data_IF_614454092424
#
_entry.id   IF_614454092424
#
_cell.length_a   1.000
_cell.length_b   1.000
_cell.length_c   1.000
_cell.angle_alpha   90.00
_cell.angle_beta   90.00
_cell.angle_gamma   90.00
#
_symmetry.space_group_name_H-M   'P 1'
#
loop_
_entity.id
_entity.type
_entity.pdbx_description
1 polymer ?
#
# COMPACT_ATOMS: atom_id res chain seq x y z
N UNK A 1 4.87 -20.59 -5.62
CA UNK A 1 5.11 -19.23 -5.67
C UNK A 1 4.51 -18.72 -4.30
N UNK A 2 5.23 -17.57 -3.44
CA UNK A 2 4.29 -16.85 -2.60
C UNK A 2 3.49 -16.17 -2.64
N UNK A 3 2.62 -15.70 -2.46
CA UNK A 3 1.28 -15.01 -2.60
C UNK A 3 1.77 -13.31 -1.89
N UNK A 4 1.88 -12.38 -2.75
CA UNK A 4 2.24 -11.03 -2.60
C UNK A 4 0.93 -10.08 -2.43
N UNK A 5 0.85 -9.26 -1.47
CA UNK A 5 -0.31 -8.25 -1.61
C UNK A 5 0.40 -7.14 -2.21
N UNK A 6 -0.74 -6.48 -2.81
CA UNK A 6 -0.46 -5.23 -3.14
C UNK A 6 -1.82 -4.21 -3.15
N UNK A 7 -2.18 -3.30 -2.10
CA UNK A 7 -3.11 -3.11 -1.50
C UNK A 7 -2.83 -1.18 -2.01
N UNK A 8 -3.47 -0.96 -2.77
CA UNK A 8 -3.80 0.19 -3.27
C UNK A 8 -5.34 0.83 -3.60
N UNK A 9 -5.03 1.87 -2.33
CA UNK A 9 -6.26 2.78 -1.58
C UNK A 9 -6.62 3.94 -2.89
N UNK A 10 -7.71 3.48 -3.65
CA UNK A 10 -7.71 4.61 -4.45
C UNK A 10 -9.51 4.88 -4.30
N UNK A 11 -9.74 6.73 -4.92
CA UNK A 11 -10.96 7.14 -4.57
C UNK A 11 -12.06 6.49 -5.79
N UNK A 12 -11.36 5.80 -6.42
CA UNK A 12 -12.35 5.11 -7.18
C UNK A 12 -13.49 4.55 -6.88
N UNK A 13 -13.65 4.23 -5.71
CA UNK A 13 -15.28 3.93 -4.93
C UNK A 13 -16.41 4.81 -5.50
N UNK A 14 -16.31 6.20 -5.78
CA UNK A 14 -17.52 7.17 -6.04
C UNK A 14 -17.95 6.57 -7.55
N UNK A 15 -17.02 6.59 -8.41
CA UNK A 15 -17.31 6.46 -9.81
C UNK A 15 -18.45 4.44 -9.92
N UNK A 16 -17.55 3.71 -9.42
CA UNK A 16 -17.46 2.27 -9.50
C UNK A 16 -19.41 2.05 -8.77
N UNK A 17 -19.92 2.72 -8.03
CA UNK A 17 -21.14 2.41 -7.81
C UNK A 17 -22.37 2.68 -8.98
N UNK A 18 -22.19 3.79 -10.05
CA UNK A 18 -23.06 4.18 -10.90
C UNK A 18 -22.83 3.68 -11.78
N UNK A 19 -21.60 2.28 -12.58
CA UNK A 19 -21.45 2.01 -13.69
C UNK A 19 -21.39 0.43 -13.40
N UNK A 20 -22.49 -0.32 -12.86
CA UNK A 20 -22.46 -1.74 -12.63
C UNK A 20 -21.53 -2.85 -12.68
N UNK A 21 -20.55 -2.55 -12.00
CA UNK A 21 -19.52 -3.07 -11.35
C UNK A 21 -20.45 -4.08 -9.82
N UNK A 22 -20.15 -4.89 -9.62
CA UNK A 22 -20.36 -5.58 -8.35
C UNK A 22 -19.38 -5.38 -7.69
N UNK A 23 -18.88 -4.77 -6.46
CA UNK A 23 -17.94 -4.47 -5.55
C UNK A 23 -18.45 -5.39 -4.35
N UNK A 24 -16.80 -6.05 -4.01
CA UNK A 24 -17.08 -6.96 -3.00
C UNK A 24 -17.13 -7.87 -3.39
N UNK A 25 -16.36 -8.27 -4.97
CA UNK A 25 -16.04 -9.52 -5.70
C UNK A 25 -14.59 -9.64 -5.62
N UNK A 26 -14.00 -10.84 -5.25
CA UNK A 26 -12.98 -11.19 -5.11
C UNK A 26 -12.42 -11.86 -6.91
N UNK A 27 -12.27 -11.20 -7.86
CA UNK A 27 -11.47 -11.61 -9.16
C UNK A 27 -10.46 -12.06 -9.21
N UNK A 28 -10.54 -13.25 -9.52
CA UNK A 28 -8.99 -14.32 -10.09
C UNK A 28 -8.91 -14.37 -11.84
N UNK A 29 -7.64 -14.62 -11.63
CA UNK A 29 -7.32 -14.55 -13.13
C UNK A 29 -6.08 -15.61 -12.91
N UNK A 30 -6.65 -17.03 -12.98
CA UNK A 30 -5.41 -18.13 -12.90
C UNK A 30 -4.65 -18.47 -14.19
N UNK A 31 -5.08 -17.39 -15.35
CA UNK A 31 -3.99 -17.41 -16.67
C UNK A 31 -2.45 -17.23 -16.37
N UNK A 32 -1.65 -18.02 -16.85
CA UNK A 32 -0.28 -17.86 -17.28
C UNK A 32 0.42 -16.95 -17.57
N UNK A 33 -0.58 -15.91 -18.29
CA UNK A 33 0.05 -15.06 -19.04
C UNK A 33 -1.17 -14.11 -18.63
N UNK A 34 -0.97 -12.73 -19.38
CA UNK A 34 -1.75 -11.30 -19.04
C UNK A 34 -2.64 -11.40 -19.53
N UNK A 35 -4.26 -10.36 -19.26
CA UNK A 35 -5.23 -10.46 -20.09
C UNK A 35 -5.88 -8.84 -19.82
N UNK A 36 -6.34 -8.58 -20.90
CA UNK A 36 -7.44 -7.27 -20.81
C UNK A 36 -8.78 -7.67 -20.92
N UNK A 37 -9.32 -6.80 -19.60
CA UNK A 37 -10.81 -7.01 -19.33
C UNK A 37 -10.74 -5.37 -19.38
N UNK A 38 -12.39 -5.27 -20.22
CA UNK A 38 -12.68 -3.79 -19.74
C UNK A 38 -13.60 -4.22 -18.49
N UNK A 39 -13.07 -3.26 -17.69
CA UNK A 39 -13.78 -2.72 -16.69
C UNK A 39 -14.95 -1.30 -16.80
N UNK A 40 -16.03 -1.34 -16.68
CA UNK A 40 -16.86 -0.32 -16.14
C UNK A 40 -16.14 0.84 -15.50
N UNK A 41 -15.05 0.73 -14.94
CA UNK A 41 -14.34 2.00 -13.85
C UNK A 41 -13.41 2.54 -14.60
N UNK A 42 -12.77 1.40 -15.30
CA UNK A 42 -11.36 2.13 -15.54
C UNK A 42 -10.77 1.39 -16.90
N UNK A 43 -12.28 1.36 -17.24
CA UNK A 43 -12.18 1.07 -19.02
C UNK A 43 -10.98 -0.15 -18.73
N UNK A 44 -10.22 -0.48 -20.47
CA UNK A 44 -9.83 -1.30 -20.82
C UNK A 44 -8.02 -1.52 -19.84
N UNK A 45 -8.39 -2.28 -19.22
CA UNK A 45 -6.99 -2.96 -17.72
C UNK A 45 -6.73 -4.32 -18.01
N UNK A 46 -4.93 -4.19 -17.76
CA UNK A 46 -4.55 -5.19 -17.69
C UNK A 46 -4.47 -6.21 -16.23
N UNK A 47 -4.76 -7.12 -16.38
CA UNK A 47 -4.69 -7.83 -15.64
C UNK A 47 -3.46 -9.32 -15.54
N UNK A 48 -2.57 -8.78 -14.73
CA UNK A 48 -1.16 -9.62 -14.66
C UNK A 48 -1.45 -11.42 -14.92
N UNK A 49 -0.60 -12.11 -15.32
CA UNK A 49 -1.12 -13.33 -14.90
C UNK A 49 -0.77 -13.42 -13.73
N UNK A 50 -1.49 -14.80 -12.95
CA UNK A 50 -1.80 -15.47 -12.07
C UNK A 50 -2.14 -14.30 -10.48
N UNK A 51 -2.83 -13.68 -10.79
CA UNK A 51 -3.25 -12.33 -10.44
C UNK A 51 -4.73 -12.24 -9.75
N UNK A 52 -5.08 -12.18 -8.33
CA UNK A 52 -5.99 -12.21 -7.58
C UNK A 52 -6.49 -10.47 -7.37
N UNK A 53 -7.62 -10.25 -7.46
CA UNK A 53 -7.97 -8.38 -6.78
C UNK A 53 -9.07 -8.31 -6.48
N UNK A 54 -9.30 -7.39 -5.62
CA UNK A 54 -10.64 -7.38 -4.78
C UNK A 54 -10.96 -5.87 -4.68
N UNK A 55 -12.04 -5.48 -5.23
CA UNK A 55 -12.51 -3.77 -5.74
C UNK A 55 -13.89 -3.81 -4.41
N UNK A 56 -13.13 -3.35 -3.19
CA UNK A 56 -13.71 -3.43 -2.14
C UNK A 56 -13.26 -1.89 -1.45
N UNK A 57 -14.53 -1.08 -0.60
CA UNK A 57 -14.53 -0.26 0.09
C UNK A 57 -13.52 -0.81 1.61
N UNK A 58 -12.72 0.10 1.42
CA UNK A 58 -11.88 -0.79 2.44
C UNK A 58 -12.09 -1.02 4.43
N UNK A 59 -12.95 0.06 4.23
CA UNK A 59 -14.69 -0.04 5.51
C UNK A 59 -15.09 -1.12 5.71
N UNK A 60 -15.22 -2.43 4.53
CA UNK A 60 -15.72 -3.46 4.36
C UNK A 60 -14.72 -4.50 3.71
N UNK A 61 -13.70 -4.33 4.56
CA UNK A 61 -12.87 -5.42 4.12
C UNK A 61 -12.75 -6.58 4.26
N UNK A 62 -14.09 -6.93 4.79
CA UNK A 62 -14.06 -8.23 5.64
C UNK A 62 -13.99 -9.38 4.90
N UNK A 63 -14.20 -9.41 3.28
CA UNK A 63 -13.94 -10.28 2.48
C UNK A 63 -12.31 -11.19 2.40
N UNK A 64 -11.52 -9.66 2.91
CA UNK A 64 -9.65 -10.35 2.33
C UNK A 64 -9.84 -11.00 3.85
N UNK A 65 -10.36 -10.77 4.65
CA UNK A 65 -9.95 -11.80 6.19
C UNK A 65 -11.05 -12.76 5.83
N UNK A 66 -12.02 -12.89 5.42
CA UNK A 66 -12.82 -14.43 5.42
C UNK A 66 -12.22 -15.57 3.80
N UNK A 67 -11.37 -14.86 3.11
CA UNK A 67 -10.86 -15.48 2.13
C UNK A 67 -9.79 -16.52 3.18
N UNK A 68 -9.13 -15.54 3.90
CA UNK A 68 -8.44 -16.34 5.28
C UNK A 68 -6.85 -16.27 3.99
N UNK A 69 -6.38 -16.17 3.18
CA UNK A 69 -5.19 -15.89 2.95
C UNK A 69 -4.31 -15.32 3.52
N UNK A 70 -3.01 -15.76 3.51
CA UNK A 70 -2.09 -15.13 4.19
C UNK A 70 -0.66 -14.90 3.57
N UNK A 71 -0.11 -13.19 3.43
CA UNK A 71 0.55 -12.98 3.28
C UNK A 71 1.87 -12.61 3.49
N UNK A 72 3.31 -13.04 3.00
CA UNK A 72 4.53 -13.01 3.84
C UNK A 72 5.08 -11.80 3.23
N UNK A 73 4.51 -10.51 2.17
CA UNK A 73 5.08 -9.32 1.49
C UNK A 73 3.95 -8.73 1.52
N UNK A 74 3.43 -7.79 1.84
CA UNK A 74 2.47 -6.57 1.58
C UNK A 74 2.52 -5.20 1.46
N UNK A 75 2.33 -4.71 0.30
CA UNK A 75 3.01 -2.97 -0.07
C UNK A 75 1.66 -2.86 0.15
N UNK A 76 1.15 -1.34 1.00
CA UNK A 76 0.45 -0.59 1.11
C UNK A 76 0.86 0.95 0.43
N UNK A 77 0.03 1.77 -0.54
CA UNK A 77 -0.01 2.95 -1.31
C UNK A 77 -1.81 3.93 -0.81
N UNK A 78 -1.54 4.21 0.50
CA UNK A 78 -2.59 4.92 1.31
C UNK A 78 -2.33 6.26 0.37
N UNK A 79 -4.02 6.90 -0.06
CA UNK A 79 -4.08 7.99 -0.23
C UNK A 79 -3.89 8.99 0.65
N UNK A 80 -3.01 9.64 1.06
CA UNK A 80 -2.26 10.22 2.07
C UNK A 80 -2.90 11.78 2.21
N UNK A 81 -2.96 12.69 2.76
CA UNK A 81 -4.10 13.74 2.77
C UNK A 81 -2.65 14.35 1.79
N UNK A 82 -2.88 14.95 1.08
CA UNK A 82 -1.75 16.50 0.79
C UNK A 82 -2.34 17.72 0.27
N UNK A 83 -1.98 18.81 0.29
CA UNK A 83 -2.45 20.24 0.12
C UNK A 83 -2.85 20.32 -1.78
N UNK A 84 -2.25 19.49 -2.33
CA UNK A 84 -3.17 19.44 -3.84
C UNK A 84 -4.23 18.72 -3.53
N UNK A 85 -4.57 17.30 -3.35
CA UNK A 85 -5.64 16.80 -2.91
C UNK A 85 -6.96 17.59 -2.13
N UNK A 86 -6.66 18.51 -1.35
CA UNK A 86 -7.85 19.00 -0.60
C UNK A 86 -8.62 19.91 -1.69
N UNK A 87 -7.50 20.42 -2.41
CA UNK A 87 -8.34 21.59 -3.47
C UNK A 87 -9.22 20.93 -4.76
N UNK A 88 -8.40 19.75 -5.33
CA UNK A 88 -9.80 19.21 -5.91
C UNK A 88 -10.43 18.17 -5.96
N UNK A 89 -10.39 17.14 -4.70
CA UNK A 89 -11.72 16.23 -4.31
C UNK A 89 -11.68 16.07 -2.67
N UNK A 90 -12.51 16.37 -2.23
CA UNK A 90 -12.34 16.12 -0.81
C UNK A 90 -12.44 14.72 -0.91
N UNK A 91 -11.23 13.52 -0.36
CA UNK A 91 -11.76 12.87 0.33
C UNK A 91 -11.96 12.39 1.69
N UNK A 92 -13.16 11.37 1.72
CA UNK A 92 -13.78 11.39 2.69
C UNK A 92 -13.14 10.03 3.64
N UNK A 93 -12.07 9.53 3.20
CA UNK A 93 -11.01 8.82 3.62
C UNK A 93 -9.82 9.41 4.22
N UNK A 94 -10.02 10.66 5.05
CA UNK A 94 -8.78 11.40 5.08
C UNK A 94 -8.09 11.31 6.34
N UNK A 95 -8.75 10.97 7.56
CA UNK A 95 -8.64 10.88 8.68
C UNK A 95 -7.43 9.78 9.19
N UNK A 96 -6.24 9.55 9.58
CA UNK A 96 -5.46 8.97 9.89
C UNK A 96 -5.64 7.34 10.44
N UNK A 97 -7.40 7.79 11.36
CA UNK A 97 -7.59 6.56 11.67
C UNK A 97 -8.55 5.84 11.27
N UNK A 98 -8.97 6.07 9.58
CA UNK A 98 -9.40 5.21 8.62
C UNK A 98 -8.54 4.38 8.24
N UNK A 99 -7.16 4.63 7.64
CA UNK A 99 -6.18 3.99 7.59
C UNK A 99 -5.19 3.08 8.57
N UNK A 100 -5.68 3.19 9.90
CA UNK A 100 -5.24 2.65 11.05
C UNK A 100 -6.44 1.63 10.87
N UNK A 101 -7.70 1.84 10.75
CA UNK A 101 -8.78 0.55 11.07
C UNK A 101 -8.17 -0.73 9.91
N UNK A 102 -7.75 -0.53 9.06
CA UNK A 102 -7.16 -1.76 8.02
C UNK A 102 -6.96 -2.65 8.92
N UNK A 103 -7.46 -3.93 8.31
CA UNK A 103 -7.09 -4.94 8.90
C UNK A 103 -6.01 -6.34 8.68
N UNK A 104 -4.89 -5.30 8.43
CA UNK A 104 -3.92 -5.34 8.00
C UNK A 104 -3.22 -6.41 8.60
N UNK A 105 -2.98 -6.49 10.12
CA UNK A 105 -2.50 -7.30 10.98
C UNK A 105 -3.37 -9.22 10.55
N UNK A 106 -4.39 -8.76 10.45
CA UNK A 106 -5.01 -10.31 9.69
C UNK A 106 -4.36 -10.93 8.71
N UNK A 107 -4.12 -10.28 7.52
CA UNK A 107 -3.49 -10.75 6.12
C UNK A 107 -1.94 -11.30 6.12
N UNK A 108 -1.37 -10.44 7.74
CA UNK A 108 -0.40 -11.05 7.53
C UNK A 108 -0.15 -12.61 7.64
N UNK A 109 0.87 -13.54 7.18
CA UNK A 109 1.41 -14.31 7.70
C UNK A 109 2.48 -14.71 8.85
N UNK A 110 1.86 -15.03 10.02
CA UNK A 110 2.97 -14.87 11.27
C UNK A 110 3.58 -16.58 11.29
N UNK A 111 3.49 -17.16 10.22
CA UNK A 111 3.80 -18.80 10.27
C UNK A 111 5.48 -18.60 10.02
N UNK A 112 5.94 -17.30 9.67
CA UNK A 112 7.56 -16.97 8.91
C UNK A 112 7.23 -15.86 9.43
N UNK A 113 8.44 -14.54 8.96
CA UNK A 113 9.05 -13.60 8.63
C UNK A 113 8.11 -13.12 7.36
N UNK A 114 7.71 -12.01 7.89
CA UNK A 114 6.98 -11.24 6.55
C UNK A 114 7.26 -9.84 6.66
N UNK A 115 7.07 -8.95 6.03
CA UNK A 115 7.10 -7.82 5.26
C UNK A 115 5.78 -7.05 5.35
N UNK A 116 5.57 -5.93 5.74
CA UNK A 116 4.78 -4.84 5.64
C UNK A 116 5.58 -3.22 5.17
N UNK A 117 5.47 -3.14 3.79
CA UNK A 117 5.84 -1.98 2.85
C UNK A 117 4.94 -0.93 3.15
N UNK A 118 4.99 0.50 3.50
CA UNK A 118 3.65 1.63 3.00
C UNK A 118 4.49 2.43 2.38
N UNK A 119 3.96 3.11 1.29
CA UNK A 119 4.17 4.33 0.71
C UNK A 119 4.10 5.62 1.56
N UNK A 120 4.98 6.71 1.55
CA UNK A 120 4.45 7.57 2.00
C UNK A 120 4.84 9.20 1.32
N UNK A 121 4.16 10.31 1.70
CA UNK A 121 4.94 11.29 1.37
C UNK A 121 5.72 12.52 1.17
N UNK A 122 6.80 12.11 2.06
CA UNK A 122 8.00 12.55 2.47
C UNK A 122 7.53 13.49 3.63
N UNK A 123 6.68 13.07 4.99
CA UNK A 123 5.91 13.92 5.42
C UNK A 123 6.49 13.38 6.97
N UNK A 124 6.87 14.01 7.68
CA UNK A 124 7.54 13.27 9.37
C UNK A 124 6.41 12.81 9.71
N UNK A 125 5.25 14.00 9.96
CA UNK A 125 3.87 13.41 10.59
C UNK A 125 3.60 11.93 9.91
N UNK A 126 3.26 11.93 8.92
CA UNK A 126 2.54 10.51 8.49
C UNK A 126 4.03 9.18 8.58
N UNK A 127 5.55 9.63 8.21
CA UNK A 127 6.66 8.56 8.61
C UNK A 127 5.89 8.51 10.08
N UNK A 128 6.25 9.31 11.12
CA UNK A 128 5.82 8.58 12.20
C UNK A 128 4.92 8.35 12.61
N UNK A 129 3.64 8.34 12.03
CA UNK A 129 2.62 7.75 12.13
C UNK A 129 2.61 6.12 11.69
N UNK A 130 3.32 5.95 10.36
CA UNK A 130 3.27 4.80 10.03
C UNK A 130 3.90 3.96 10.80
N UNK A 131 5.51 4.39 11.31
CA UNK A 131 6.37 3.49 11.77
C UNK A 131 5.36 3.48 13.41
N UNK A 132 5.05 4.28 14.38
CA UNK A 132 4.67 4.50 15.45
C UNK A 132 3.05 3.95 16.08
N UNK A 133 2.20 3.96 14.99
CA UNK A 133 1.04 4.14 14.90
C UNK A 133 0.58 3.25 13.98
N UNK A 134 0.86 2.67 12.80
CA UNK A 134 0.61 1.80 11.95
C UNK A 134 1.34 0.33 12.16
N UNK A 135 2.38 -0.05 12.22
CA UNK A 135 3.42 -1.11 12.21
C UNK A 135 3.04 -1.33 13.83
N UNK A 136 2.87 -0.56 14.67
CA UNK A 136 2.80 -0.80 15.82
C UNK A 136 1.24 -1.50 15.94
N UNK A 137 0.12 -1.25 15.50
CA UNK A 137 -1.28 -1.89 15.57
C UNK A 137 -1.07 -3.13 14.46
N UNK A 138 -0.48 -3.38 13.54
CA UNK A 138 0.13 -4.33 13.27
C UNK A 138 0.92 -5.28 13.59
N UNK A 139 1.19 -5.53 15.06
CA UNK A 139 2.64 -5.89 15.35
C UNK A 139 3.86 -6.02 14.03
N UNK A 140 4.65 -5.15 13.89
CA UNK A 140 5.40 -4.90 12.94
C UNK A 140 6.44 -4.19 13.68
N UNK A 141 7.55 -4.33 13.51
CA UNK A 141 8.81 -3.17 13.97
C UNK A 141 8.97 -3.04 13.06
N UNK A 142 9.86 -1.57 12.89
CA UNK A 142 10.26 -0.61 12.03
C UNK A 142 11.54 -1.50 11.38
N UNK A 143 11.83 -1.73 10.38
CA UNK A 143 13.21 -2.48 10.02
C UNK A 143 13.79 -1.12 9.06
N UNK A 144 13.59 -0.53 7.85
CA UNK A 144 14.34 0.59 7.10
C UNK A 144 13.00 1.58 6.66
N UNK A 145 14.27 2.38 5.74
CA UNK A 145 13.17 3.37 4.85
C UNK A 145 14.25 3.30 3.77
N UNK A 146 13.30 2.99 2.37
CA UNK A 146 13.90 2.89 0.93
C UNK A 146 13.30 4.52 0.20
N UNK A 147 14.40 5.02 -0.53
CA UNK A 147 14.22 6.50 -0.71
C UNK A 147 14.38 5.66 -2.73
N UNK A 148 12.96 6.03 -3.27
CA UNK A 148 12.65 5.75 -4.74
C UNK A 148 12.84 7.39 -5.54
N UNK A 149 14.48 7.64 -5.75
CA UNK A 149 14.62 8.67 -6.20
C UNK A 149 14.68 8.71 -7.91
N UNK A 150 13.46 10.15 -8.06
CA UNK A 150 13.76 10.58 -9.42
C UNK A 150 14.76 11.23 -10.27
N UNK A 151 14.76 10.87 -11.32
CA UNK A 151 16.44 11.23 -11.94
C UNK A 151 15.84 11.39 -13.25
N UNK A 152 16.42 12.57 -13.96
CA UNK A 152 16.71 13.12 -15.92
C UNK A 152 16.91 11.66 -16.28
N UNK A 153 16.93 12.18 -17.22
CA UNK A 153 17.90 11.08 -18.55
C UNK A 153 18.89 11.26 -18.38
N UNK A 154 19.92 11.88 -17.59
CA UNK A 154 21.19 11.90 -17.93
C UNK A 154 21.64 11.54 -16.66
N UNK A 155 20.64 11.25 -15.43
CA UNK A 155 20.85 10.70 -14.77
C UNK A 155 21.13 11.43 -13.37
N UNK A 156 21.23 12.87 -13.50
CA UNK A 156 20.87 13.74 -12.39
C UNK A 156 19.40 13.83 -11.66
N UNK A 157 19.45 14.33 -10.19
CA UNK A 157 18.14 14.41 -9.32
C UNK A 157 17.24 15.31 -10.06
N UNK A 158 16.01 15.00 -10.20
CA UNK A 158 14.84 15.96 -11.15
C UNK A 158 14.95 17.72 -10.20
N UNK A 159 15.25 17.63 -8.94
CA UNK A 159 15.38 18.39 -8.10
C UNK A 159 15.93 18.08 -7.13
N UNK A 160 16.78 19.60 -6.20
CA UNK A 160 17.93 19.48 -5.44
C UNK A 160 17.59 18.41 -4.81
N UNK A 161 18.31 17.36 -3.69
CA UNK A 161 18.53 16.48 -2.66
C UNK A 161 18.00 17.61 -0.92
N UNK A 162 19.04 18.68 -0.96
CA UNK A 162 18.80 19.38 -0.18
C UNK A 162 17.82 20.71 -0.03
N UNK A 163 16.71 20.16 -1.06
CA UNK A 163 15.32 20.91 -1.14
C UNK A 163 14.22 20.70 -0.43
N UNK A 164 13.69 21.55 0.89
CA UNK A 164 13.16 21.99 2.00
C UNK A 164 11.76 21.71 1.81
N UNK A 165 11.52 22.30 0.80
CA UNK A 165 9.88 21.53 0.45
C UNK A 165 9.18 20.83 -0.43
N UNK A 166 10.09 20.27 -1.26
CA UNK A 166 10.00 19.53 -2.58
C UNK A 166 11.31 18.87 -2.73
N UNK A 167 10.71 16.90 -2.26
CA UNK A 167 12.10 16.08 -3.00
C UNK A 167 12.05 15.30 -3.92
N UNK A 168 13.19 15.29 -4.22
CA UNK A 168 13.29 13.96 -5.71
C UNK A 168 12.73 12.46 -5.14
N UNK A 169 12.51 12.35 -4.23
CA UNK A 169 12.29 11.01 -3.83
C UNK A 169 11.13 10.69 -3.77
N UNK A 170 10.53 9.19 -3.52
CA UNK A 170 9.38 8.96 -2.59
C UNK A 170 9.95 8.36 -1.41
N UNK A 171 9.07 8.11 -0.18
CA UNK A 171 9.80 7.03 0.73
C UNK A 171 9.12 6.11 0.39
N UNK A 172 9.17 4.66 0.88
CA UNK A 172 9.02 3.50 1.18
C UNK A 172 9.35 2.94 2.50
N UNK A 173 8.06 2.88 3.95
CA UNK A 173 8.77 2.62 5.40
C UNK A 173 8.21 1.23 5.46
N UNK A 174 9.12 0.63 5.61
CA UNK A 174 9.72 -1.06 5.76
C UNK A 174 9.61 -1.77 7.12
N UNK A 175 8.41 -2.50 7.38
CA UNK A 175 8.23 -3.32 8.89
C UNK A 175 8.32 -4.98 9.02
N UNK A 176 8.60 -5.34 9.74
CA UNK A 176 8.93 -6.69 9.88
C UNK A 176 8.24 -7.60 10.87
N UNK A 177 8.03 -8.93 11.08
CA UNK A 177 7.14 -9.62 11.93
C UNK A 177 7.98 -10.54 12.00
N UNK A 178 9.02 -10.92 11.92
CA UNK A 178 10.03 -12.12 12.53
C UNK A 178 11.09 -11.35 13.62
N UNK A 179 10.80 -12.78 14.70
CA UNK A 179 12.24 -12.57 15.55
C UNK A 179 13.60 -13.03 15.49
N UNK A 180 14.14 -12.10 14.24
CA UNK A 180 15.65 -12.35 13.32
C UNK A 180 16.91 -11.60 14.18
N UNK A 181 17.51 -11.96 15.27
CA UNK A 181 18.43 -11.66 15.56
C UNK A 181 19.40 -10.71 14.98
N UNK A 182 19.47 -11.26 13.50
CA UNK A 182 20.27 -10.24 12.72
C UNK A 182 19.74 -8.95 12.36
N UNK A 183 18.57 -9.06 12.27
CA UNK A 183 17.90 -7.05 12.98
C UNK A 183 17.75 -6.58 13.91
N UNK A 184 17.69 -6.95 15.10
CA UNK A 184 17.94 -7.02 16.10
C UNK A 184 19.43 -5.69 16.50
N UNK A 185 20.66 -7.04 15.90
CA UNK A 185 21.64 -6.08 15.92
C UNK A 185 22.47 -4.82 14.86
N UNK A 186 20.87 -4.59 14.22
CA UNK A 186 21.35 -3.26 13.21
C UNK A 186 20.38 -1.88 14.31
N UNK A 187 19.42 -2.21 15.48
CA UNK A 187 19.21 -1.32 16.10
C UNK A 187 20.28 -0.29 17.11
N UNK A 188 21.14 -1.74 17.41
CA UNK A 188 22.64 -1.05 18.03
C UNK A 188 23.86 -0.13 17.69
N UNK A 189 23.47 0.74 16.27
CA UNK A 189 24.61 1.65 16.10
C UNK A 189 23.81 2.80 15.29
#
# INVERSE_FOLDING_TARGET
KRPIAKILLTDYFLRASKLGIQTNILYSHNKDHPSIIDTAVSGRTVLPANCRFLWTDMKNSTLLISEGTKYSFIVLDPPWMNKSVRRKHPYNWSDLSDIKNLPIEHLINRTQSSLVCCWSTNCDKIEDFIKNDLFNKWNCQYLTTWYWLKITQSGEPILDLTSLDKKSYETLILGYTGDDDRFNSLKGT
#
